data_IF_935388800673
#
_entry.id   IF_935388800673
#
_cell.length_a   1.000
_cell.length_b   1.000
_cell.length_c   1.000
_cell.angle_alpha   90.00
_cell.angle_beta   90.00
_cell.angle_gamma   90.00
#
_symmetry.space_group_name_H-M   'P 1'
#
loop_
_entity.id
_entity.type
_entity.pdbx_description
1 polymer ?
#
# COMPACT_ATOMS: atom_id res chain seq x y z
N UNK A 1 26.51 2.40 12.57
CA UNK A 1 25.20 2.71 11.67
C UNK A 1 25.23 4.32 11.73
N UNK A 2 24.82 4.74 9.82
CA UNK A 2 24.76 6.28 10.00
C UNK A 2 23.15 6.75 10.13
N UNK A 3 22.68 7.70 10.89
CA UNK A 3 21.69 8.18 11.02
C UNK A 3 21.24 9.22 10.50
N UNK A 4 19.66 9.24 9.98
CA UNK A 4 19.65 10.64 9.04
C UNK A 4 18.64 12.16 10.01
N UNK A 5 19.24 12.79 10.56
CA UNK A 5 18.17 14.29 11.09
C UNK A 5 16.77 13.94 10.64
N UNK A 6 16.04 14.01 11.85
CA UNK A 6 14.58 13.54 12.00
C UNK A 6 14.36 11.92 11.69
N UNK A 7 15.30 11.10 11.49
CA UNK A 7 15.18 9.83 11.45
C UNK A 7 14.52 9.48 13.01
N UNK A 8 13.17 8.41 12.99
CA UNK A 8 12.58 7.55 14.42
C UNK A 8 13.65 6.52 14.56
N UNK A 9 13.91 7.11 15.96
CA UNK A 9 14.85 5.74 16.20
C UNK A 9 14.43 5.49 17.96
N UNK A 10 14.67 4.64 18.76
CA UNK A 10 14.79 4.24 19.78
C UNK A 10 16.34 4.25 20.06
N UNK A 11 16.62 5.17 21.49
CA UNK A 11 16.97 4.99 22.53
C UNK A 11 17.06 4.44 24.10
N UNK A 12 18.03 3.54 24.49
CA UNK A 12 18.25 3.16 25.77
C UNK A 12 19.29 3.62 26.99
N UNK A 13 18.28 4.34 27.43
CA UNK A 13 19.26 5.12 28.14
C UNK A 13 18.26 4.81 29.92
N UNK A 14 19.16 4.80 31.20
CA UNK A 14 18.49 4.42 32.22
C UNK A 14 18.11 3.06 32.62
N UNK A 15 17.94 2.16 31.59
CA UNK A 15 17.37 0.96 31.91
C UNK A 15 16.13 1.25 30.97
N UNK A 16 15.83 2.57 30.77
CA UNK A 16 14.29 2.52 29.74
C UNK A 16 14.47 2.78 28.38
N UNK A 17 13.24 1.93 27.55
CA UNK A 17 13.63 2.14 26.17
C UNK A 17 12.67 3.52 25.87
N UNK A 18 13.20 4.44 24.84
CA UNK A 18 12.24 5.90 24.29
C UNK A 18 12.29 5.53 23.04
N UNK A 19 11.44 6.04 22.48
CA UNK A 19 10.99 6.25 21.05
C UNK A 19 11.21 8.06 20.43
N UNK A 20 12.23 8.27 20.14
CA UNK A 20 12.04 9.45 19.63
C UNK A 20 12.95 9.75 17.99
N UNK A 21 13.61 10.93 17.84
CA UNK A 21 13.83 11.41 16.54
C UNK A 21 15.40 12.16 16.46
N UNK A 22 16.17 11.42 15.74
CA UNK A 22 17.42 11.54 15.44
C UNK A 22 17.92 13.30 15.69
N UNK A 23 18.10 14.21 16.09
CA UNK A 23 18.95 15.07 16.31
C UNK A 23 20.04 15.68 15.92
N UNK A 24 20.97 15.15 15.41
CA UNK A 24 22.26 15.05 15.14
C UNK A 24 23.35 14.87 15.75
N UNK A 25 24.55 15.63 16.20
CA UNK A 25 25.68 15.20 17.57
C UNK A 25 25.97 16.45 17.85
N UNK A 26 26.35 16.38 19.23
CA UNK A 26 26.50 17.02 20.13
C UNK A 26 28.19 18.01 20.01
N UNK A 27 28.14 19.22 19.64
CA UNK A 27 29.59 19.73 19.76
C UNK A 27 30.43 19.34 20.91
N UNK A 28 31.74 18.84 20.83
CA UNK A 28 32.69 18.52 21.69
C UNK A 28 32.72 17.10 22.48
N UNK A 29 31.55 16.35 22.21
CA UNK A 29 31.53 15.14 22.81
C UNK A 29 31.49 14.01 21.87
N UNK A 30 31.02 13.93 20.66
CA UNK A 30 30.56 13.72 19.50
C UNK A 30 29.69 12.43 19.71
N UNK A 31 28.89 12.68 20.97
CA UNK A 31 27.64 11.98 21.46
C UNK A 31 26.09 12.19 20.34
N UNK A 32 25.53 11.54 20.50
CA UNK A 32 24.35 11.48 19.31
C UNK A 32 23.15 12.11 20.25
N UNK A 33 22.13 13.39 19.70
CA UNK A 33 21.12 13.80 20.32
C UNK A 33 19.86 13.36 19.54
N UNK A 34 19.14 12.67 20.56
CA UNK A 34 17.75 12.14 20.28
C UNK A 34 16.66 13.04 21.44
N UNK A 35 15.54 13.59 20.41
CA UNK A 35 15.09 14.19 20.54
C UNK A 35 13.20 13.38 20.48
N UNK A 36 13.06 13.15 22.70
CA UNK A 36 11.81 12.29 22.19
C UNK A 36 10.89 12.69 22.61
N UNK A 37 10.96 14.26 22.96
CA UNK A 37 9.80 14.88 23.41
C UNK A 37 9.81 16.52 22.98
N UNK A 38 9.11 17.21 22.56
CA UNK A 38 9.26 18.85 22.13
C UNK A 38 10.24 19.43 23.80
N UNK A 39 10.30 18.90 24.45
CA UNK A 39 11.31 19.65 25.57
C UNK A 39 12.65 18.88 26.38
N UNK A 40 12.51 17.38 25.55
CA UNK A 40 13.41 16.60 26.13
C UNK A 40 14.16 15.74 25.13
N UNK A 41 15.75 16.39 25.50
CA UNK A 41 16.71 15.69 24.75
C UNK A 41 17.76 15.03 25.11
N UNK A 42 18.07 13.76 24.84
CA UNK A 42 19.24 12.82 24.94
C UNK A 42 20.46 12.55 24.32
N UNK A 43 21.27 13.02 25.03
CA UNK A 43 22.90 12.97 24.41
C UNK A 43 23.43 11.64 25.20
N UNK A 44 23.84 10.63 24.29
CA UNK A 44 23.99 9.36 24.28
C UNK A 44 24.92 8.79 23.65
N UNK A 45 25.73 7.62 23.39
CA UNK A 45 26.85 6.94 22.64
C UNK A 45 25.78 6.48 21.63
N UNK A 46 26.28 5.97 20.07
CA UNK A 46 25.67 5.89 18.85
C UNK A 46 25.02 4.26 19.35
N UNK A 47 26.30 3.61 20.10
CA UNK A 47 25.82 2.42 20.90
C UNK A 47 24.44 1.66 21.26
N UNK A 48 23.72 3.33 21.45
CA UNK A 48 22.89 3.47 22.56
C UNK A 48 21.57 3.62 21.65
N UNK A 49 21.60 3.71 20.73
CA UNK A 49 20.37 3.92 19.74
C UNK A 49 20.22 2.89 18.41
N UNK A 50 19.34 2.13 18.49
CA UNK A 50 18.73 1.83 16.91
C UNK A 50 17.88 2.41 16.11
N UNK A 51 18.04 1.91 15.07
CA UNK A 51 16.39 2.66 14.04
C UNK A 51 15.09 2.41 14.57
N UNK A 52 14.24 2.66 14.49
CA UNK A 52 13.08 2.58 15.05
C UNK A 52 12.70 1.23 13.18
N UNK A 53 12.36 0.04 13.48
CA UNK A 53 11.47 -0.51 12.25
C UNK A 53 10.27 -0.41 11.77
N UNK A 54 10.53 0.29 10.44
CA UNK A 54 9.02 0.77 10.19
C UNK A 54 8.07 -0.59 10.38
N UNK A 55 7.22 -0.50 10.42
CA UNK A 55 6.09 -1.53 9.94
C UNK A 55 5.82 -2.28 8.90
N UNK A 56 5.83 -3.51 8.73
CA UNK A 56 5.54 -3.77 7.33
C UNK A 56 4.09 -3.70 7.00
N UNK A 57 3.97 -2.57 5.97
CA UNK A 57 2.63 -2.93 5.63
C UNK A 57 1.94 -3.57 5.18
N UNK A 58 0.35 -4.53 5.59
CA UNK A 58 0.03 -5.38 5.11
C UNK A 58 -0.84 -4.89 3.70
N UNK A 59 -1.02 -5.58 3.14
CA UNK A 59 -1.78 -5.87 1.74
C UNK A 59 -3.00 -5.95 2.30
N UNK A 60 -4.16 -5.24 1.50
CA UNK A 60 -5.80 -5.59 1.97
C UNK A 60 -6.74 -5.19 0.58
N UNK A 61 -7.25 -6.10 0.67
CA UNK A 61 -8.27 -5.66 -0.47
C UNK A 61 -8.89 -4.43 -1.05
N UNK A 62 -9.45 -4.22 -2.15
CA UNK A 62 -9.59 -2.60 -2.39
C UNK A 62 -11.01 -2.52 -1.69
N UNK A 63 -12.07 -3.48 -1.46
CA UNK A 63 -12.96 -2.67 -0.77
C UNK A 63 -12.71 -2.41 0.82
N UNK A 64 -11.59 -3.28 1.04
CA UNK A 64 -11.23 -2.52 2.29
C UNK A 64 -10.77 -1.54 2.77
N UNK A 65 -10.02 -1.17 1.61
CA UNK A 65 -9.59 -0.21 1.13
C UNK A 65 -10.82 1.38 0.97
N UNK A 66 -11.09 1.31 0.76
CA UNK A 66 -12.17 1.59 0.35
C UNK A 66 -13.63 1.95 1.84
N UNK A 67 -13.80 0.97 2.21
CA UNK A 67 -14.29 0.82 3.73
C UNK A 67 -13.04 1.72 4.85
N UNK A 68 -12.18 1.53 4.34
CA UNK A 68 -11.24 2.45 5.79
C UNK A 68 -11.59 3.91 5.29
N UNK A 69 -11.52 4.34 4.17
CA UNK A 69 -11.49 5.58 3.76
C UNK A 69 -13.24 6.05 3.64
N UNK A 70 -14.21 5.95 3.95
CA UNK A 70 -15.20 5.47 4.36
C UNK A 70 -15.33 6.16 5.64
N UNK A 71 -14.48 5.23 6.96
CA UNK A 71 -14.46 5.28 7.86
C UNK A 71 -13.64 6.60 8.56
N UNK A 72 -12.95 6.72 7.92
CA UNK A 72 -12.15 8.19 7.94
C UNK A 72 -12.83 9.49 7.61
N UNK A 73 -13.48 9.35 6.96
CA UNK A 73 -14.21 10.64 6.40
C UNK A 73 -15.64 10.65 7.88
N UNK A 74 -15.86 9.44 7.87
CA UNK A 74 -17.15 9.73 9.59
C UNK A 74 -16.48 9.61 10.46
N UNK A 75 -15.02 10.08 10.97
CA UNK A 75 -14.43 10.19 11.88
C UNK A 75 -14.56 9.06 12.73
N UNK A 76 -14.66 7.89 12.37
CA UNK A 76 -15.14 6.30 13.09
C UNK A 76 -13.59 6.27 13.70
N UNK A 77 -14.19 5.22 14.83
CA UNK A 77 -12.44 4.96 15.51
C UNK A 77 -12.49 2.93 15.29
N UNK A 78 -11.65 2.62 15.74
CA UNK A 78 -11.17 1.20 15.31
C UNK A 78 -12.56 0.38 15.96
N UNK A 79 -12.92 0.71 16.72
CA UNK A 79 -14.40 0.30 17.36
C UNK A 79 -15.38 -0.02 16.37
N UNK A 80 -15.50 1.18 15.32
CA UNK A 80 -16.53 1.47 14.30
C UNK A 80 -15.95 0.67 12.64
N UNK A 81 -14.72 0.68 13.10
CA UNK A 81 -13.94 -0.20 11.44
C UNK A 81 -14.63 -1.60 11.87
N UNK A 82 -14.42 -1.91 12.98
CA UNK A 82 -14.34 -3.41 13.14
C UNK A 82 -16.58 -3.75 13.72
N UNK A 83 -16.91 -2.72 13.88
CA UNK A 83 -18.37 -3.01 13.95
C UNK A 83 -18.98 -3.56 12.66
N UNK A 84 -19.58 -5.04 13.03
CA UNK A 84 -20.46 -6.38 11.90
C UNK A 84 -21.74 -5.42 12.06
N UNK A 85 -22.33 -4.58 13.19
CA UNK A 85 -23.45 -4.08 12.31
C UNK A 85 -23.46 -2.61 12.18
N UNK A 86 -22.51 -1.70 11.83
CA UNK A 86 -22.37 -0.91 11.09
C UNK A 86 -23.15 -1.01 9.54
N UNK A 87 -24.46 -0.29 9.54
CA UNK A 87 -25.29 -0.12 8.20
C UNK A 87 -24.54 0.80 7.29
N UNK A 88 -23.29 1.26 7.45
CA UNK A 88 -22.46 1.43 6.40
C UNK A 88 -21.73 0.74 5.67
N UNK A 89 -21.60 -0.40 6.18
CA UNK A 89 -20.71 -1.52 5.67
C UNK A 89 -20.85 -2.58 4.08
N UNK A 90 -20.14 -2.48 3.19
CA UNK A 90 -20.50 -3.22 2.15
C UNK A 90 -20.66 -4.78 2.41
N UNK A 91 -21.55 -5.42 1.75
CA UNK A 91 -21.69 -6.77 2.40
C UNK A 91 -20.22 -7.59 1.88
N UNK A 92 -19.61 -7.44 0.79
CA UNK A 92 -18.25 -8.31 0.89
C UNK A 92 -17.35 -7.59 1.51
N UNK A 93 -17.66 -6.70 2.23
CA UNK A 93 -16.77 -5.94 3.07
C UNK A 93 -16.84 -7.01 4.40
N UNK A 94 -18.25 -7.28 5.09
CA UNK A 94 -18.81 -7.69 6.08
C UNK A 94 -18.52 -9.20 5.56
N UNK A 95 -18.51 -9.86 4.40
CA UNK A 95 -18.10 -11.23 4.04
C UNK A 95 -16.57 -11.82 4.25
N UNK A 96 -15.89 -10.73 3.82
CA UNK A 96 -14.29 -11.04 3.91
C UNK A 96 -14.18 -10.98 5.50
N UNK A 97 -14.67 -9.93 6.54
CA UNK A 97 -14.13 -9.35 7.62
C UNK A 97 -14.03 -10.46 8.71
N UNK A 98 -15.60 -11.13 8.64
CA UNK A 98 -16.31 -12.04 9.23
C UNK A 98 -15.10 -13.64 8.87
N UNK A 99 -15.11 -14.03 7.75
CA UNK A 99 -14.14 -14.72 7.70
C UNK A 99 -13.19 -15.39 8.09
N UNK A 100 -12.55 -14.58 8.65
CA UNK A 100 -11.45 -15.20 9.44
C UNK A 100 -10.91 -14.24 10.90
N UNK A 101 -10.05 -15.07 11.55
CA UNK A 101 -9.47 -13.46 12.59
C UNK A 101 -8.65 -12.80 12.13
N UNK A 102 -7.79 -13.31 11.08
CA UNK A 102 -6.69 -12.76 10.10
C UNK A 102 -7.06 -11.54 9.45
N UNK A 103 -8.42 -11.97 9.21
CA UNK A 103 -9.00 -10.20 8.17
C UNK A 103 -8.91 -9.44 9.26
N UNK A 104 -9.16 -9.79 10.40
CA UNK A 104 -9.70 -8.76 11.40
C UNK A 104 -8.60 -7.94 11.84
N UNK A 105 -7.56 -9.10 11.97
CA UNK A 105 -5.74 -8.48 11.88
C UNK A 105 -5.50 -7.59 11.24
N UNK A 106 -5.58 -7.98 10.10
CA UNK A 106 -5.13 -7.32 8.30
C UNK A 106 -6.13 -5.55 8.45
N UNK A 107 -6.94 -5.90 8.60
CA UNK A 107 -7.79 -4.05 8.89
C UNK A 107 -7.70 -3.62 9.98
N UNK A 108 -7.25 -4.17 10.99
CA UNK A 108 -6.87 -3.29 12.45
C UNK A 108 -5.49 -2.81 11.96
N UNK A 109 -4.09 -3.59 11.67
CA UNK A 109 -3.14 -3.37 11.13
C UNK A 109 -3.55 -2.11 10.38
N UNK A 110 -3.91 -2.56 9.04
CA UNK A 110 -4.28 -1.26 8.06
C UNK A 110 -4.07 -0.19 8.48
N UNK A 111 -5.53 0.21 9.87
CA UNK A 111 -6.24 0.95 10.21
C UNK A 111 -4.44 1.82 11.15
N UNK A 112 -3.68 1.10 11.89
CA UNK A 112 -2.97 1.83 12.55
C UNK A 112 -1.62 1.77 12.31
N UNK A 113 -1.13 1.18 11.45
CA UNK A 113 0.14 1.04 10.80
C UNK A 113 0.33 2.01 9.23
N UNK A 114 -0.56 1.99 8.77
CA UNK A 114 -0.78 1.94 7.04
C UNK A 114 -1.37 0.83 6.25
N UNK A 115 -1.07 0.85 4.94
CA UNK A 115 -1.32 -0.49 4.14
C UNK A 115 -0.74 -0.03 2.79
N UNK A 116 -0.72 -1.31 2.11
CA UNK A 116 -0.74 -1.18 0.68
C UNK A 116 -2.34 -1.93 0.45
N UNK A 117 -2.66 -0.84 -0.84
CA UNK A 117 -3.95 -1.71 -1.82
C UNK A 117 -3.29 -2.90 -2.60
N UNK A 118 -4.44 -4.20 -2.59
CA UNK A 118 -4.08 -5.44 -3.13
C UNK A 118 -4.42 -5.12 -5.00
N UNK A 119 -3.27 -5.22 -5.42
CA UNK A 119 -3.30 -4.60 -7.23
C UNK A 119 -4.16 -5.13 -8.36
N UNK A 120 -5.31 -4.68 -8.72
CA UNK A 120 -5.78 -5.87 -9.35
C UNK A 120 -5.44 -6.45 -10.54
N UNK A 121 -5.74 -7.63 -10.83
CA UNK A 121 -4.81 -8.45 -11.97
C UNK A 121 -5.20 -7.62 -13.39
N UNK A 122 -4.20 -7.87 -13.79
CA UNK A 122 -3.72 -7.45 -15.02
C UNK A 122 -4.18 -8.23 -16.68
N UNK A 123 -4.76 -8.11 -17.18
CA UNK A 123 -4.74 -8.86 -18.79
C UNK A 123 -4.11 -7.78 -19.92
N UNK A 124 -3.98 -8.83 -20.30
CA UNK A 124 -3.70 -8.32 -22.19
C UNK A 124 -5.13 -8.42 -23.14
N UNK A 125 -5.91 -8.09 -24.14
CA UNK A 125 -6.71 -8.84 -24.86
C UNK A 125 -6.23 -8.69 -25.90
N UNK A 126 -6.65 -10.16 -25.97
CA UNK A 126 -5.94 -10.81 -27.92
C UNK A 126 -6.29 -10.69 -28.56
N UNK A 127 -6.84 -9.57 -29.44
CA UNK A 127 -8.07 -9.67 -31.09
C UNK A 127 -7.87 -10.79 -31.75
N UNK A 128 -6.36 -10.56 -32.19
CA UNK A 128 -5.72 -11.68 -33.33
C UNK A 128 -4.58 -12.62 -32.83
N UNK A 129 -4.75 -13.63 -32.54
CA UNK A 129 -3.45 -14.84 -32.75
C UNK A 129 -2.19 -14.49 -33.64
N UNK A 130 -1.67 -12.96 -33.19
CA UNK A 130 -0.55 -12.85 -33.77
C UNK A 130 0.46 -11.68 -32.94
N UNK A 131 1.55 -11.62 -33.02
CA UNK A 131 2.08 -10.89 -31.91
C UNK A 131 2.14 -9.30 -31.64
N UNK A 132 1.28 -8.80 -32.91
CA UNK A 132 0.43 -7.45 -32.92
C UNK A 132 -0.76 -7.37 -32.86
N UNK A 133 -1.40 -8.45 -32.36
CA UNK A 133 -2.95 -8.81 -32.32
C UNK A 133 -3.48 -7.91 -30.71
N UNK A 134 -2.81 -7.13 -30.32
CA UNK A 134 -3.06 -7.21 -28.86
C UNK A 134 -4.23 -5.65 -29.10
N UNK A 135 -5.31 -5.51 -28.04
CA UNK A 135 -5.64 -4.03 -27.83
C UNK A 135 -4.60 -3.10 -26.87
N UNK A 136 -4.74 -1.99 -27.77
CA UNK A 136 -4.10 -0.97 -27.18
C UNK A 136 -4.98 0.93 -27.25
N UNK A 137 -5.01 1.01 -26.06
CA UNK A 137 -5.49 1.95 -25.81
C UNK A 137 -4.38 3.96 -25.65
N UNK A 138 -4.82 4.78 -26.37
CA UNK A 138 -4.04 5.81 -26.43
C UNK A 138 -4.75 6.72 -25.78
N UNK A 139 -3.98 7.17 -24.79
CA UNK A 139 -4.52 8.75 -23.76
C UNK A 139 -5.48 9.35 -24.35
N UNK A 140 -6.18 10.06 -25.49
CA UNK A 140 -7.12 10.18 -25.90
C UNK A 140 -7.98 8.76 -26.00
N UNK A 141 -8.62 8.00 -25.64
CA UNK A 141 -8.64 6.66 -25.76
C UNK A 141 -9.12 5.89 -27.06
N UNK A 142 -8.68 6.52 -28.29
CA UNK A 142 -8.41 5.54 -29.64
C UNK A 142 -7.85 4.37 -29.18
N UNK A 143 -8.53 3.66 -30.16
CA UNK A 143 -8.30 1.68 -29.84
C UNK A 143 -7.78 1.50 -31.02
N UNK A 144 -6.43 0.77 -30.71
CA UNK A 144 -5.67 0.15 -32.22
C UNK A 144 -5.54 -1.37 -31.77
N UNK A 145 -4.68 -1.80 -32.84
CA UNK A 145 -4.45 -3.09 -32.45
C UNK A 145 -2.31 -3.15 -32.82
N UNK A 146 -1.97 -3.68 -31.59
CA UNK A 146 -0.71 -3.75 -31.48
C UNK A 146 0.08 -5.03 -30.77
N UNK A 147 1.32 -4.47 -31.16
CA UNK A 147 2.14 -5.70 -29.89
C UNK A 147 1.44 -5.58 -28.25
N UNK A 148 2.02 -6.14 -27.66
CA UNK A 148 1.45 -6.33 -26.13
C UNK A 148 2.70 -4.98 -25.54
N UNK A 149 3.78 -5.22 -25.99
CA UNK A 149 4.59 -3.90 -25.50
C UNK A 149 4.12 -2.64 -25.36
N UNK A 150 4.39 -2.13 -23.81
CA UNK A 150 3.29 -1.01 -23.13
C UNK A 150 4.62 0.10 -23.68
N UNK A 151 4.36 0.92 -24.39
CA UNK A 151 4.83 2.17 -24.84
C UNK A 151 4.31 3.30 -24.05
N UNK A 152 5.13 4.23 -23.90
CA UNK A 152 4.61 5.65 -22.83
C UNK A 152 3.66 6.30 -23.46
N UNK A 153 3.19 5.68 -24.60
CA UNK A 153 1.33 6.61 -25.48
C UNK A 153 0.75 5.88 -25.58
N UNK A 154 0.51 4.01 -24.75
CA UNK A 154 -0.56 3.39 -25.17
C UNK A 154 -0.39 2.53 -23.85
N UNK A 155 -1.82 2.41 -23.20
CA UNK A 155 -1.65 1.20 -22.41
C UNK A 155 -2.32 -0.07 -22.60
N UNK A 156 -1.50 -1.14 -22.98
CA UNK A 156 -1.62 -2.35 -23.42
C UNK A 156 -2.01 -3.42 -22.71
N UNK A 157 -1.99 -3.02 -20.93
CA UNK A 157 -2.57 -3.96 -19.81
C UNK A 157 -3.67 -3.41 -18.98
N UNK A 158 -4.86 -3.76 -18.43
CA UNK A 158 -6.29 -3.49 -18.43
C UNK A 158 -6.70 -4.52 -17.51
N UNK A 159 -7.61 -3.66 -16.24
CA UNK A 159 -8.02 -4.60 -15.09
C UNK A 159 -9.58 -5.36 -15.58
N UNK A 160 -9.87 -6.15 -14.98
CA UNK A 160 -11.20 -6.76 -15.65
C UNK A 160 -12.46 -5.29 -15.88
N UNK A 161 -12.00 -4.72 -14.25
CA UNK A 161 -13.42 -3.48 -14.74
C UNK A 161 -13.47 -2.38 -15.79
N UNK A 162 -12.23 -2.31 -16.22
CA UNK A 162 -11.64 -1.76 -17.53
C UNK A 162 -12.20 -1.93 -18.65
N UNK A 163 -11.73 -3.81 -18.94
CA UNK A 163 -11.94 -4.26 -19.93
C UNK A 163 -13.85 -4.53 -20.41
N UNK A 164 -14.36 -4.50 -19.09
CA UNK A 164 -15.80 -4.73 -19.21
C UNK A 164 -16.41 -3.13 -18.99
N UNK A 165 -16.07 -1.68 -18.93
CA UNK A 165 -16.61 -0.76 -18.98
C UNK A 165 -16.27 -0.75 -21.02
N UNK A 166 -15.38 -1.07 -21.65
CA UNK A 166 -15.62 -0.92 -22.79
C UNK A 166 -16.75 -1.46 -23.56
N UNK A 167 -17.55 -0.26 -24.33
CA UNK A 167 -17.70 -0.90 -25.27
C UNK A 167 -17.89 -1.97 -26.10
N UNK A 168 -18.73 -3.27 -25.96
CA UNK A 168 -18.67 -4.77 -26.06
C UNK A 168 -17.34 -5.58 -25.02
N UNK A 169 -16.83 -4.77 -24.19
CA UNK A 169 -16.59 -5.29 -22.86
C UNK A 169 -16.59 -6.79 -22.76
N UNK A 170 -17.57 -7.27 -22.37
CA UNK A 170 -17.96 -8.58 -22.73
C UNK A 170 -17.39 -9.37 -23.22
N UNK A 171 -17.41 -9.07 -24.57
CA UNK A 171 -16.83 -10.05 -25.55
C UNK A 171 -15.09 -9.58 -25.80
N UNK A 172 -14.53 -8.78 -25.13
CA UNK A 172 -13.00 -8.56 -24.49
C UNK A 172 -12.67 -9.26 -23.92
N UNK A 173 -13.59 -9.34 -22.73
CA UNK A 173 -13.35 -10.14 -21.67
C UNK A 173 -13.00 -11.84 -22.18
N UNK A 174 -13.47 -12.02 -23.09
CA UNK A 174 -13.51 -13.23 -23.24
C UNK A 174 -12.11 -13.91 -23.99
N UNK A 175 -11.48 -12.93 -24.45
CA UNK A 175 -10.07 -12.50 -24.86
C UNK A 175 -9.03 -12.16 -24.15
N UNK A 176 -9.37 -12.47 -23.28
CA UNK A 176 -8.26 -11.94 -22.34
C UNK A 176 -7.19 -13.03 -21.81
N UNK A 177 -5.66 -12.55 -22.32
CA UNK A 177 -4.70 -12.99 -21.60
C UNK A 177 -4.18 -12.72 -20.55
N UNK A 178 -3.56 -13.20 -19.27
CA UNK A 178 -3.55 -12.67 -17.71
C UNK A 178 -1.44 -12.58 -18.03
N UNK A 179 -1.60 -10.57 -17.51
CA UNK A 179 -0.66 -10.57 -16.85
C UNK A 179 0.33 -11.11 -16.14
N UNK A 180 1.26 -12.29 -16.22
CA UNK A 180 2.33 -12.66 -15.21
C UNK A 180 3.01 -11.43 -14.40
N UNK A 181 2.95 -11.46 -13.42
CA UNK A 181 3.57 -10.37 -12.76
C UNK A 181 4.84 -11.44 -12.45
N UNK A 182 6.32 -10.42 -13.56
CA UNK A 182 6.99 -11.02 -13.15
C UNK A 182 7.82 -10.42 -11.59
N UNK A 183 7.69 -11.46 -10.85
CA UNK A 183 8.24 -11.21 -9.69
C UNK A 183 9.56 -10.15 -9.48
N UNK A 184 9.74 -9.20 -9.15
CA UNK A 184 10.97 -8.49 -9.84
C UNK A 184 11.75 -8.95 -8.80
N UNK A 185 12.88 -9.18 -9.49
CA UNK A 185 14.38 -9.48 -8.82
C UNK A 185 14.39 -8.21 -7.99
N UNK A 186 14.63 -8.67 -6.62
CA UNK A 186 14.98 -8.08 -5.70
C UNK A 186 16.69 -8.23 -4.95
#
# INVERSE_FOLDING_TARGET
>A
MRFKEGENVHVIVGNELLSGWYNGKEFGTGNSLVKVSKDKIIATKDCFIAKEKEPELVVVPRFADDWINHCEQREYDLACLLDYGNAGMPDEMYGWLISSADNQELLARAWMDGYEVEKEPLYWVQLIDHATGYLNVHYDNQKLVGSNDEASEYKTQFTESEIKAMNKGEAYWLLKEPVEEVEGEA
#
